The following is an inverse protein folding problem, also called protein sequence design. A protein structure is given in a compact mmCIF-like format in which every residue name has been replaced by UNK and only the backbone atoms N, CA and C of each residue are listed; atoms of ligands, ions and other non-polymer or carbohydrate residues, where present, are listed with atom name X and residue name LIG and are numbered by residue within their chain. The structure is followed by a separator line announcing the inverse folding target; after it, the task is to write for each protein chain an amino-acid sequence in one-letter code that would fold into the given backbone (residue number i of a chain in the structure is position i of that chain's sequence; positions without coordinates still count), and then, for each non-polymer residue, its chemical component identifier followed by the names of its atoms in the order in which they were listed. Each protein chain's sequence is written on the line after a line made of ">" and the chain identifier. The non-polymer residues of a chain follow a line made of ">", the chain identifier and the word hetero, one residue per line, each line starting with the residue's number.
data_IF_501906964013
#
_entry.id   IF_501906964013
#
_cell.length_a   1.000
_cell.length_b   1.000
_cell.length_c   1.000
_cell.angle_alpha   90.00
_cell.angle_beta   90.00
_cell.angle_gamma   90.00
#
_symmetry.space_group_name_H-M   'P 1'
#
loop_
_entity.id
_entity.type
_entity.pdbx_description
1 polymer ?
#
# COMPACT_ATOMS: atom_id res chain seq x y z
N UNK A 1 -80.72 16.71 61.92
CA UNK A 1 -80.91 15.76 61.08
C UNK A 1 -80.08 15.49 60.21
N UNK A 2 -79.86 14.71 59.57
CA UNK A 2 -79.32 13.62 58.28
C UNK A 2 -77.81 14.38 58.10
N UNK A 3 -76.93 13.40 58.13
CA UNK A 3 -76.40 12.02 57.26
C UNK A 3 -75.71 12.58 55.96
N UNK A 4 -74.37 13.28 56.09
CA UNK A 4 -73.32 12.21 55.11
C UNK A 4 -72.98 12.19 53.78
N UNK A 5 -72.15 11.92 53.17
CA UNK A 5 -70.60 12.56 52.97
C UNK A 5 -69.66 12.07 51.92
N UNK A 6 -68.74 12.57 52.05
CA UNK A 6 -67.19 12.07 50.91
C UNK A 6 -67.09 12.08 49.88
N UNK A 7 -66.47 12.92 48.86
CA UNK A 7 -65.03 12.42 47.84
C UNK A 7 -64.33 13.51 46.45
N UNK A 8 -62.71 13.50 47.34
CA UNK A 8 -62.20 12.46 47.01
C UNK A 8 -60.32 13.82 46.85
N UNK A 9 -59.49 13.35 46.71
CA UNK A 9 -58.09 13.52 46.32
C UNK A 9 -57.13 14.73 46.31
N UNK A 10 -56.39 14.10 47.12
CA UNK A 10 -55.03 15.09 47.09
C UNK A 10 -53.76 14.45 46.25
N UNK A 11 -53.06 14.53 45.49
CA UNK A 11 -51.21 14.27 45.91
C UNK A 11 -50.55 15.36 45.21
N UNK A 12 -49.11 15.57 45.39
CA UNK A 12 -48.51 16.06 46.69
C UNK A 12 -47.32 17.39 45.65
N UNK A 13 -47.05 18.36 46.24
CA UNK A 13 -45.81 18.71 45.48
C UNK A 13 -44.61 17.51 46.09
N UNK A 14 -43.96 17.42 44.48
CA UNK A 14 -42.39 16.73 44.84
C UNK A 14 -41.25 18.00 43.97
N UNK A 15 -40.46 18.73 44.72
CA UNK A 15 -39.35 19.58 43.95
C UNK A 15 -38.70 18.90 42.84
N UNK A 16 -38.07 19.24 41.52
CA UNK A 16 -37.31 19.03 40.56
C UNK A 16 -36.25 19.83 41.15
N UNK A 17 -34.90 19.20 41.33
CA UNK A 17 -33.40 19.78 41.53
C UNK A 17 -33.10 19.43 39.96
N UNK A 18 -32.97 20.34 39.26
CA UNK A 18 -32.55 20.44 37.99
C UNK A 18 -30.45 20.11 37.54
N UNK A 19 -29.74 19.53 37.88
CA UNK A 19 -28.65 19.15 37.92
C UNK A 19 -28.28 19.76 36.21
N UNK A 20 -27.71 20.60 35.92
CA UNK A 20 -27.16 21.06 34.62
C UNK A 20 -26.40 20.14 34.63
N UNK A 21 -26.25 19.09 33.92
CA UNK A 21 -25.02 18.57 33.05
C UNK A 21 -24.29 18.92 32.14
N UNK A 22 -23.17 19.63 32.20
CA UNK A 22 -22.18 20.52 31.25
C UNK A 22 -21.16 18.77 30.21
N UNK A 23 -22.27 18.72 29.66
CA UNK A 23 -21.90 17.54 28.30
C UNK A 23 -20.69 18.09 27.32
N UNK A 24 -19.74 17.99 27.91
CA UNK A 24 -18.24 18.64 27.04
C UNK A 24 -18.59 17.91 25.55
N UNK A 25 -18.89 18.75 24.68
CA UNK A 25 -18.95 17.99 23.21
C UNK A 25 -17.46 17.89 23.29
N UNK A 26 -17.10 17.05 23.54
CA UNK A 26 -15.77 16.53 22.12
C UNK A 26 -15.91 16.65 20.53
N UNK A 27 -15.68 17.97 20.50
CA UNK A 27 -15.64 18.53 19.01
C UNK A 27 -14.58 17.39 18.66
N UNK A 28 -14.66 16.39 17.20
CA UNK A 28 -13.71 15.77 16.57
C UNK A 28 -12.41 17.06 15.82
N UNK A 29 -11.46 17.07 16.68
CA UNK A 29 -10.58 17.96 16.25
C UNK A 29 -9.81 17.22 14.60
N UNK A 30 -9.90 18.36 13.66
CA UNK A 30 -9.67 17.95 12.28
C UNK A 30 -8.30 17.73 12.80
N UNK A 31 -7.83 16.54 11.71
CA UNK A 31 -6.35 16.23 11.68
C UNK A 31 -5.32 17.47 11.25
N UNK A 32 -3.92 17.68 11.95
CA UNK A 32 -3.32 18.54 11.83
C UNK A 32 -2.82 19.00 10.38
N UNK A 33 -2.16 19.53 10.17
CA UNK A 33 -1.65 19.89 8.67
C UNK A 33 -0.10 18.67 9.26
N UNK A 34 0.49 18.09 7.86
CA UNK A 34 1.70 17.74 7.81
C UNK A 34 3.06 17.96 8.27
N UNK A 35 2.81 19.59 7.74
CA UNK A 35 4.10 20.32 8.60
C UNK A 35 3.86 20.19 9.84
N UNK A 36 2.98 20.25 10.20
CA UNK A 36 2.77 20.41 12.33
C UNK A 36 2.98 18.84 12.83
N UNK A 37 2.62 17.83 11.98
CA UNK A 37 3.01 16.55 12.79
C UNK A 37 4.71 16.04 12.70
N UNK A 38 5.14 16.49 11.32
CA UNK A 38 6.49 16.26 11.15
C UNK A 38 7.57 17.61 11.85
N UNK A 39 7.25 18.63 12.03
CA UNK A 39 8.14 19.07 13.29
C UNK A 39 9.27 19.01 13.52
N UNK A 40 9.94 19.05 13.11
CA UNK A 40 11.55 18.71 13.72
C UNK A 40 12.39 17.83 13.02
N UNK A 41 11.52 16.93 12.08
CA UNK A 41 12.02 16.00 11.01
C UNK A 41 12.77 16.59 9.42
N UNK A 42 14.13 15.89 9.86
CA UNK A 42 15.08 16.06 8.59
C UNK A 42 15.01 14.96 7.91
N UNK A 43 14.28 15.04 6.16
CA UNK A 43 14.69 13.73 5.43
C UNK A 43 16.09 13.87 4.41
N UNK A 44 16.69 12.78 4.64
CA UNK A 44 17.61 12.89 3.72
C UNK A 44 17.72 12.74 1.98
N UNK A 45 17.14 13.86 1.14
CA UNK A 45 17.21 13.46 -0.19
C UNK A 45 17.44 12.61 -1.14
N UNK A 46 18.65 12.06 -0.44
CA UNK A 46 19.09 10.52 -1.40
C UNK A 46 19.07 9.18 -0.47
N UNK A 47 18.05 9.36 0.24
CA UNK A 47 17.30 8.05 1.43
C UNK A 47 16.05 8.05 1.19
N UNK A 48 14.97 8.09 -0.18
CA UNK A 48 13.80 8.60 -0.37
C UNK A 48 13.79 6.90 -1.12
N UNK A 49 12.20 6.24 -0.77
CA UNK A 49 12.15 4.80 -1.00
C UNK A 49 10.54 4.67 -1.13
N UNK A 50 10.52 3.97 -2.16
CA UNK A 50 8.60 3.98 -1.93
C UNK A 50 8.02 2.34 -1.93
N UNK A 51 6.66 2.36 -1.52
CA UNK A 51 6.40 0.77 -2.07
C UNK A 51 4.94 0.75 -1.83
N UNK A 52 4.62 -0.65 -2.44
CA UNK A 52 2.82 -0.81 -2.32
C UNK A 52 2.25 -1.93 -2.50
N UNK A 53 1.12 -2.02 -2.38
CA UNK A 53 0.51 -3.49 -2.99
C UNK A 53 -0.72 -3.27 -3.71
N UNK A 54 -1.05 -4.14 -4.78
CA UNK A 54 -2.13 -4.18 -5.71
C UNK A 54 -2.27 -2.80 -6.20
N UNK A 55 -3.34 -1.81 -6.60
CA UNK A 55 -3.92 -0.53 -7.14
C UNK A 55 -2.04 0.23 -6.27
N UNK A 56 -1.68 0.41 -5.28
CA UNK A 56 -0.56 0.73 -4.51
C UNK A 56 0.63 0.28 -4.99
N UNK A 57 0.67 -0.95 -5.63
CA UNK A 57 1.77 -1.28 -6.47
C UNK A 57 2.16 -1.17 -7.54
N UNK A 58 1.05 -0.70 -8.36
CA UNK A 58 1.22 0.17 -9.75
C UNK A 58 1.47 1.59 -9.30
N UNK A 59 0.89 2.21 -8.40
CA UNK A 59 1.19 3.58 -7.72
C UNK A 59 2.68 3.99 -7.29
N UNK A 60 2.99 2.96 -6.90
CA UNK A 60 4.84 2.68 -6.39
C UNK A 60 5.41 2.63 -7.61
N UNK A 61 5.12 1.27 -8.42
CA UNK A 61 6.01 1.55 -9.62
C UNK A 61 5.80 3.23 -10.70
N UNK A 62 4.68 3.57 -10.79
CA UNK A 62 4.59 4.65 -11.15
C UNK A 62 5.18 5.82 -10.43
N UNK A 63 5.55 5.86 -9.32
CA UNK A 63 5.67 6.89 -8.84
C UNK A 63 7.26 7.03 -8.78
N UNK A 64 8.17 5.71 -8.63
CA UNK A 64 9.18 4.67 -9.03
C UNK A 64 9.95 5.91 -10.22
N UNK A 65 8.87 4.90 -11.19
CA UNK A 65 9.58 6.04 -12.93
C UNK A 65 9.16 7.85 -12.97
N UNK A 66 7.91 8.16 -12.34
CA UNK A 66 7.92 9.40 -12.55
C UNK A 66 9.07 10.46 -11.99
N UNK A 67 9.91 10.03 -10.99
CA UNK A 67 10.45 10.79 -9.76
C UNK A 67 11.85 9.80 -9.64
N UNK A 68 12.46 9.03 -11.33
CA UNK A 68 13.57 8.19 -11.39
C UNK A 68 14.71 8.70 -10.48
N UNK A 69 14.65 10.36 -10.64
CA UNK A 69 15.96 10.82 -10.33
C UNK A 69 16.14 10.98 -8.87
N UNK A 70 15.33 10.80 -8.03
CA UNK A 70 15.12 10.94 -6.58
C UNK A 70 14.64 9.80 -5.38
N UNK A 71 14.36 8.51 -6.24
CA UNK A 71 13.68 7.61 -5.42
C UNK A 71 14.65 6.46 -5.66
N UNK A 72 15.45 5.92 -4.29
CA UNK A 72 16.66 5.55 -4.47
C UNK A 72 16.33 3.78 -5.00
N UNK A 73 14.31 3.35 -4.30
CA UNK A 73 14.23 2.46 -4.95
C UNK A 73 12.57 1.82 -4.85
N UNK A 74 12.54 0.99 -4.90
CA UNK A 74 10.59 0.77 -5.02
C UNK A 74 10.55 -0.51 -4.13
N UNK A 75 9.83 -1.19 -3.84
CA UNK A 75 9.03 -2.37 -3.29
C UNK A 75 7.21 -2.70 -4.21
N UNK A 76 7.36 -3.45 -4.90
CA UNK A 76 5.92 -3.89 -6.06
C UNK A 76 5.23 -5.04 -5.30
N UNK A 77 4.16 -5.54 -4.47
CA UNK A 77 3.56 -6.24 -3.89
C UNK A 77 2.23 -6.61 -5.23
N UNK A 78 2.31 -7.48 -5.64
CA UNK A 78 1.27 -7.72 -6.81
C UNK A 78 0.63 -6.46 -7.33
N UNK A 79 1.40 -5.70 -8.06
CA UNK A 79 1.23 -4.20 -9.01
C UNK A 79 1.02 -5.00 -10.02
N UNK A 80 1.64 -3.87 -11.27
CA UNK A 80 1.96 -4.08 -12.73
C UNK A 80 2.63 -3.05 -13.34
N UNK A 81 2.79 -2.98 -14.36
CA UNK A 81 3.69 -2.44 -15.44
C UNK A 81 3.18 -1.02 -15.41
N UNK A 82 4.24 -0.26 -15.71
CA UNK A 82 4.36 1.32 -16.07
C UNK A 82 2.74 1.45 -17.27
N UNK A 83 2.17 2.88 -16.99
CA UNK A 83 1.28 2.88 -17.79
C UNK A 83 0.14 1.90 -18.18
N UNK A 84 0.17 0.32 -17.36
CA UNK A 84 -0.39 -0.78 -17.93
C UNK A 84 -1.56 -1.04 -18.64
N UNK A 85 -2.72 0.12 -17.99
CA UNK A 85 -4.45 0.20 -18.23
C UNK A 85 -4.23 1.22 -19.61
N UNK A 86 -2.98 1.54 -20.26
CA UNK A 86 -2.95 2.45 -21.53
C UNK A 86 -4.12 3.81 -21.01
N UNK A 87 -4.97 4.01 -20.14
CA UNK A 87 -5.86 4.80 -20.15
C UNK A 87 -7.26 4.64 -20.50
N UNK A 88 -7.46 3.12 -19.33
CA UNK A 88 -8.91 2.80 -19.90
C UNK A 88 -8.72 1.50 -18.67
N UNK A 89 -10.18 1.69 -18.77
CA UNK A 89 -10.91 0.78 -17.68
C UNK A 89 -11.09 -0.56 -17.45
N UNK A 90 -10.98 -0.77 -18.99
CA UNK A 90 -11.37 -2.30 -19.70
C UNK A 90 -9.78 -2.76 -19.91
N UNK A 91 -8.81 -2.46 -20.16
CA UNK A 91 -7.73 -2.69 -19.70
C UNK A 91 -6.89 -3.09 -18.71
N UNK A 92 -7.59 -2.08 -17.56
CA UNK A 92 -7.22 -2.52 -16.35
C UNK A 92 -7.80 -3.19 -15.65
N UNK A 93 -8.62 -3.50 -16.16
CA UNK A 93 -9.58 -5.19 -15.53
C UNK A 93 -9.74 -6.55 -16.25
N UNK A 94 -8.73 -6.51 -17.29
CA UNK A 94 -8.60 -7.48 -18.25
C UNK A 94 -7.52 -7.65 -18.60
N UNK A 95 -6.12 -6.62 -18.89
CA UNK A 95 -4.73 -7.06 -19.39
C UNK A 95 -4.14 -6.86 -17.45
N UNK A 96 -4.75 -6.35 -16.85
CA UNK A 96 -3.61 -5.94 -15.42
C UNK A 96 -3.63 -6.33 -14.66
N UNK A 97 -5.43 -6.80 -14.37
CA UNK A 97 -5.96 -7.74 -13.22
C UNK A 97 -7.32 -8.34 -13.58
N UNK A 98 -7.92 -9.00 -12.83
CA UNK A 98 -8.67 -9.73 -12.74
C UNK A 98 -10.10 -9.57 -12.06
N UNK A 99 -10.16 -7.86 -12.03
CA UNK A 99 -11.25 -7.51 -10.47
C UNK A 99 -12.43 -8.14 -11.13
N UNK A 100 -13.02 -7.50 -12.81
CA UNK A 100 -14.13 -7.84 -13.37
C UNK A 100 -14.25 -9.37 -13.20
N UNK A 101 -13.21 -10.54 -13.39
CA UNK A 101 -13.45 -11.31 -13.04
C UNK A 101 -13.92 -12.09 -11.83
N UNK A 102 -13.18 -11.29 -10.70
CA UNK A 102 -13.97 -11.43 -9.17
C UNK A 102 -15.75 -10.93 -9.52
N UNK A 103 -15.43 -9.86 -9.86
CA UNK A 103 -17.54 -9.73 -9.74
C UNK A 103 -18.58 -10.17 -10.92
N UNK A 104 -17.83 -10.84 -12.11
CA UNK A 104 -18.59 -11.48 -12.72
C UNK A 104 -18.79 -12.86 -11.64
N UNK A 105 -18.11 -13.84 -11.87
CA UNK A 105 -17.90 -15.11 -10.50
C UNK A 105 -18.94 -14.61 -9.43
N UNK A 106 -18.86 -13.56 -8.96
CA UNK A 106 -19.80 -13.24 -7.72
C UNK A 106 -20.72 -12.89 -7.81
N UNK A 107 -21.07 -12.72 -9.59
CA UNK A 107 -22.70 -12.71 -9.61
C UNK A 107 -23.34 -14.13 -9.92
N UNK A 108 -22.60 -15.08 -10.12
CA UNK A 108 -23.29 -16.19 -10.62
C UNK A 108 -23.51 -16.38 -11.98
N UNK A 109 -22.53 -15.34 -12.76
CA UNK A 109 -22.50 -15.63 -14.55
C UNK A 109 -21.58 -17.15 -14.51
N UNK A 110 -21.62 -17.30 -15.89
CA UNK A 110 -20.70 -19.02 -16.26
C UNK A 110 -19.16 -18.75 -16.20
N UNK A 111 -18.76 -18.95 -15.64
CA UNK A 111 -17.06 -19.32 -15.16
C UNK A 111 -16.36 -19.31 -16.78
N UNK A 112 -17.27 -19.55 -17.46
CA UNK A 112 -16.22 -19.76 -19.30
C UNK A 112 -16.30 -18.13 -19.68
N UNK A 113 -17.63 -17.20 -19.50
CA UNK A 113 -17.76 -16.27 -20.13
C UNK A 113 -16.75 -15.37 -19.49
N UNK A 114 -16.57 -15.37 -17.78
CA UNK A 114 -15.72 -15.04 -16.92
C UNK A 114 -14.51 -15.11 -17.99
N UNK A 115 -13.81 -15.96 -17.40
CA UNK A 115 -13.00 -16.56 -18.08
C UNK A 115 -11.72 -15.96 -19.21
N UNK A 116 -13.10 -15.59 -20.65
CA UNK A 116 -12.31 -14.68 -21.80
C UNK A 116 -12.24 -13.23 -21.31
N UNK A 117 -12.25 -13.20 -20.45
CA UNK A 117 -11.56 -11.62 -20.30
C UNK A 117 -10.35 -11.53 -19.48
N UNK A 118 -9.86 -12.94 -19.17
CA UNK A 118 -8.38 -12.60 -18.66
C UNK A 118 -7.16 -12.43 -19.93
N UNK A 119 -7.29 -11.35 -20.13
CA UNK A 119 -5.96 -10.77 -20.93
C UNK A 119 -4.75 -10.56 -20.75
N UNK A 120 -4.55 -10.87 -19.33
CA UNK A 120 -2.89 -11.05 -19.02
C UNK A 120 -2.11 -11.71 -19.22
N UNK A 121 -0.56 -11.74 -19.49
CA UNK A 121 0.03 -12.20 -20.13
C UNK A 121 0.67 -13.86 -19.42
N UNK A 122 0.39 -14.76 -20.27
CA UNK A 122 0.16 -16.13 -19.83
C UNK A 122 1.60 -16.32 -20.15
N UNK A 123 2.55 -15.96 -20.55
CA UNK A 123 3.60 -16.36 -20.69
C UNK A 123 5.20 -15.86 -20.91
N UNK A 124 6.09 -16.15 -20.63
CA UNK A 124 7.72 -15.75 -20.60
C UNK A 124 7.60 -14.26 -21.91
N UNK A 125 6.94 -14.68 -23.24
CA UNK A 125 7.10 -14.03 -24.30
C UNK A 125 6.53 -12.56 -24.34
N UNK A 126 5.26 -12.92 -24.00
CA UNK A 126 3.86 -12.24 -23.48
C UNK A 126 4.13 -11.07 -22.70
N UNK A 127 4.82 -11.38 -21.70
CA UNK A 127 5.34 -10.50 -20.35
C UNK A 127 6.32 -9.68 -20.51
N UNK A 128 7.42 -10.08 -21.58
CA UNK A 128 8.55 -9.35 -22.78
C UNK A 128 7.97 -8.22 -22.98
N UNK A 129 6.76 -8.60 -23.96
CA UNK A 129 6.12 -7.67 -25.04
C UNK A 129 5.66 -6.68 -24.13
N UNK A 130 5.24 -6.70 -23.02
CA UNK A 130 4.07 -5.70 -22.04
C UNK A 130 5.35 -4.94 -21.70
N UNK A 131 6.46 -5.77 -21.02
CA UNK A 131 7.36 -4.61 -20.42
C UNK A 131 8.04 -3.62 -21.59
N UNK A 132 8.23 -4.23 -22.82
CA UNK A 132 8.68 -3.35 -23.73
C UNK A 132 7.76 -2.14 -24.08
N UNK A 133 6.80 -2.39 -24.32
CA UNK A 133 5.56 -1.37 -24.35
C UNK A 133 5.40 -0.75 -23.02
N UNK A 134 5.24 -1.04 -21.66
CA UNK A 134 5.60 -0.13 -20.74
C UNK A 134 6.89 0.92 -20.71
N UNK A 135 7.69 0.30 -20.94
CA UNK A 135 9.20 1.02 -21.43
C UNK A 135 9.19 1.99 -21.83
N UNK A 136 8.74 1.86 -23.33
CA UNK A 136 8.25 2.75 -24.81
C UNK A 136 7.67 4.01 -24.12
N UNK A 137 7.11 3.62 -23.27
CA UNK A 137 5.75 4.72 -22.62
C UNK A 137 6.90 5.33 -22.28
N UNK A 138 7.76 4.88 -20.86
CA UNK A 138 8.25 5.96 -20.06
C UNK A 138 9.08 6.48 -20.86
N UNK A 139 10.12 6.21 -22.13
CA UNK A 139 11.03 6.86 -22.81
C UNK A 139 10.39 7.96 -23.33
N UNK A 140 9.26 7.73 -23.98
CA UNK A 140 7.96 8.88 -24.21
C UNK A 140 8.04 9.71 -23.06
N UNK A 141 7.19 9.74 -22.43
CA UNK A 141 7.58 10.14 -20.74
C UNK A 141 8.51 11.52 -21.04
N UNK A 142 9.71 10.51 -20.94
CA UNK A 142 11.04 11.63 -20.57
C UNK A 142 10.91 12.13 -21.61
N UNK A 143 11.12 12.23 -22.65
CA UNK A 143 11.53 12.88 -23.78
C UNK A 143 10.11 13.73 -23.75
N UNK A 144 9.52 13.85 -23.65
CA UNK A 144 8.59 14.71 -23.10
C UNK A 144 8.95 15.81 -22.00
N UNK A 145 9.65 15.62 -20.81
CA UNK A 145 10.08 16.07 -20.04
C UNK A 145 8.98 15.84 -18.87
N UNK A 146 7.94 14.64 -19.23
CA UNK A 146 6.72 14.40 -17.98
C UNK A 146 7.36 13.74 -16.45
N UNK A 147 8.27 13.16 -16.81
CA UNK A 147 9.26 12.33 -15.95
C UNK A 147 10.81 12.45 -15.90
N UNK A 148 10.78 12.02 -14.73
CA UNK A 148 12.16 12.30 -14.40
C UNK A 148 13.46 11.54 -15.03
N UNK A 149 14.53 11.50 -15.18
CA UNK A 149 15.41 10.70 -15.98
C UNK A 149 15.75 9.19 -16.06
N UNK A 150 15.23 8.24 -16.81
CA UNK A 150 15.05 7.12 -16.67
C UNK A 150 16.44 6.32 -16.16
N UNK A 151 17.54 6.66 -16.60
CA UNK A 151 18.95 6.81 -16.19
C UNK A 151 19.14 6.42 -14.72
N UNK A 152 18.06 7.17 -13.86
CA UNK A 152 18.36 7.21 -12.73
C UNK A 152 18.07 5.93 -11.81
N UNK A 153 17.14 5.33 -12.91
CA UNK A 153 16.46 3.77 -12.67
C UNK A 153 18.00 2.59 -11.97
N UNK A 154 18.87 2.72 -13.28
CA UNK A 154 19.77 2.00 -13.05
C UNK A 154 20.50 0.98 -11.90
N UNK A 155 20.77 2.62 -10.75
CA UNK A 155 21.86 1.64 -9.34
C UNK A 155 20.52 1.62 -8.29
N UNK A 156 19.17 1.68 -9.16
CA UNK A 156 18.03 1.73 -7.39
C UNK A 156 17.77 0.23 -6.87
N UNK A 157 17.45 0.34 -5.94
CA UNK A 157 17.38 -1.09 -4.90
C UNK A 157 15.52 -1.61 -5.42
N UNK A 158 15.01 -2.89 -6.41
CA UNK A 158 14.01 -2.81 -6.12
C UNK A 158 13.84 -4.43 -5.50
N UNK A 159 12.49 -4.33 -5.02
CA UNK A 159 11.55 -5.52 -4.30
C UNK A 159 10.69 -6.30 -5.29
N UNK A 160 10.24 -7.32 -6.09
CA UNK A 160 9.11 -7.54 -6.22
C UNK A 160 8.46 -9.25 -5.42
N UNK A 161 7.45 -8.84 -5.48
CA UNK A 161 6.49 -9.84 -5.56
C UNK A 161 5.47 -10.58 -5.89
N UNK A 162 4.88 -11.61 -6.46
CA UNK A 162 3.71 -11.96 -6.80
C UNK A 162 3.76 -13.17 -6.24
N UNK A 163 2.44 -13.67 -5.23
CA UNK A 163 1.88 -14.92 -4.38
C UNK A 163 1.89 -15.70 -5.17
N UNK A 164 2.00 -16.91 -5.07
CA UNK A 164 1.63 -18.37 -5.26
C UNK A 164 0.03 -18.58 -5.94
N UNK A 165 -0.90 -17.96 -5.07
CA UNK A 165 -1.80 -18.14 -5.34
C UNK A 165 -2.92 -16.39 -5.09
N UNK A 166 -2.43 -15.77 -5.83
CA UNK A 166 -3.03 -14.41 -6.14
C UNK A 166 -3.53 -14.69 -7.29
N UNK A 167 -5.48 -14.19 -7.05
CA UNK A 167 -6.15 -14.36 -8.34
C UNK A 167 -6.65 -12.96 -8.85
N UNK A 168 -6.00 -12.28 -8.56
CA UNK A 168 -6.45 -10.63 -8.64
C UNK A 168 -5.36 -10.01 -9.64
N UNK A 169 -4.40 -10.17 -9.45
CA UNK A 169 -3.05 -9.77 -9.89
C UNK A 169 -2.24 -10.98 -10.29
N UNK A 170 -2.52 -11.34 -12.02
CA UNK A 170 -1.23 -12.41 -12.54
C UNK A 170 -0.18 -12.46 -12.71
N UNK A 171 0.60 -13.16 -12.07
CA UNK A 171 2.29 -13.87 -12.29
C UNK A 171 2.77 -12.97 -13.79
N UNK A 172 1.89 -12.55 -15.00
CA UNK A 172 2.39 -12.68 -16.30
C UNK A 172 2.70 -11.04 -16.42
N UNK A 173 1.53 -9.70 -15.32
CA UNK A 173 1.83 -8.37 -15.09
C UNK A 173 2.76 -8.57 -14.44
N UNK A 174 3.25 -8.92 -12.95
CA UNK A 174 4.21 -8.82 -12.54
C UNK A 174 5.83 -9.20 -13.05
N UNK A 175 5.61 -10.27 -13.97
CA UNK A 175 6.67 -10.34 -14.79
C UNK A 175 7.24 -9.32 -15.71
N UNK A 176 5.78 -8.56 -16.34
CA UNK A 176 6.58 -7.55 -17.07
C UNK A 176 6.59 -6.28 -16.18
N UNK A 177 6.63 -6.23 -15.00
CA UNK A 177 7.48 -5.65 -14.27
C UNK A 177 8.71 -6.34 -13.81
N UNK A 178 9.24 -7.15 -13.68
CA UNK A 178 10.45 -7.69 -13.35
C UNK A 178 11.32 -7.00 -15.09
N UNK A 179 10.81 -7.50 -16.05
CA UNK A 179 11.64 -7.40 -17.27
C UNK A 179 11.52 -5.56 -17.73
N UNK A 180 10.50 -5.39 -17.15
CA UNK A 180 11.33 -3.74 -17.17
C UNK A 180 12.63 -3.20 -16.44
N UNK A 181 12.64 -3.68 -15.53
CA UNK A 181 13.95 -3.47 -14.52
C UNK A 181 15.12 -4.07 -15.41
N UNK A 182 14.69 -5.47 -15.43
CA UNK A 182 16.02 -6.41 -15.91
C UNK A 182 16.86 -6.61 -16.95
N UNK A 183 15.64 -5.93 -17.90
CA UNK A 183 16.19 -6.21 -19.68
C UNK A 183 16.97 -5.39 -19.47
N UNK A 184 18.26 -5.75 -20.56
CA UNK A 184 19.36 -4.72 -20.47
C UNK A 184 19.17 -3.11 -21.68
N UNK A 185 17.94 -3.43 -22.65
CA UNK A 185 17.53 -2.67 -23.27
C UNK A 185 16.24 -1.60 -22.63
N UNK A 186 15.91 -2.04 -21.23
CA UNK A 186 14.92 -0.79 -20.42
C UNK A 186 15.47 -0.28 -19.31
N UNK A 187 15.77 -0.59 -18.06
CA UNK A 187 15.92 0.25 -17.22
C UNK A 187 17.62 -0.55 -16.48
N UNK A 188 17.52 -1.76 -17.43
CA UNK A 188 19.03 -2.49 -16.87
C UNK A 188 19.53 -2.33 -15.73
N UNK A 189 18.31 -2.73 -14.44
CA UNK A 189 19.29 -2.44 -13.23
C UNK A 189 20.43 -3.13 -12.94
N UNK A 190 21.66 -2.51 -11.77
CA UNK A 190 22.39 -3.32 -11.76
C UNK A 190 22.06 -4.72 -11.12
N UNK A 191 23.38 -5.88 -11.72
CA UNK A 191 22.87 -7.42 -11.63
C UNK A 191 23.02 -7.74 -9.71
N UNK A 192 22.11 -7.91 -9.11
CA UNK A 192 22.28 -7.98 -7.79
C UNK A 192 21.52 -7.21 -6.80
N UNK A 193 20.64 -6.07 -7.55
CA UNK A 193 19.77 -4.69 -7.07
C UNK A 193 18.24 -4.70 -7.14
N UNK A 194 17.89 -6.06 -7.72
CA UNK A 194 16.63 -6.57 -8.10
C UNK A 194 16.49 -8.31 -7.23
N UNK A 195 15.29 -8.10 -6.24
CA UNK A 195 14.96 -9.78 -5.57
C UNK A 195 13.17 -9.70 -6.52
N UNK A 196 13.22 -10.67 -6.87
CA UNK A 196 11.75 -11.40 -6.90
C UNK A 196 11.52 -12.33 -6.48
N UNK A 197 10.06 -12.57 -5.75
CA UNK A 197 9.38 -13.48 -4.69
C UNK A 197 8.17 -14.03 -5.64
N UNK A 198 8.29 -15.28 -6.35
CA UNK A 198 7.28 -15.82 -7.32
C UNK A 198 6.50 -17.20 -6.43
N UNK A 199 7.18 -18.07 -5.62
CA UNK A 199 6.96 -18.39 -4.53
C UNK A 199 6.31 -18.70 -3.07
N UNK A 200 5.86 -17.54 -2.50
CA UNK A 200 5.37 -17.16 -1.29
C UNK A 200 3.99 -17.72 -1.33
N UNK A 201 3.55 -18.44 -0.55
CA UNK A 201 1.81 -19.43 -0.88
C UNK A 201 1.15 -18.21 -0.11
N UNK A 202 0.64 -17.47 -0.54
CA UNK A 202 -0.56 -16.68 -0.06
C UNK A 202 -1.61 -16.17 -1.14
N UNK A 203 -2.12 -15.77 -1.08
CA UNK A 203 -3.32 -14.87 -1.97
C UNK A 203 -3.12 -13.85 -2.17
N UNK A 204 -3.41 -12.51 -2.69
CA UNK A 204 -3.65 -11.28 -2.73
C UNK A 204 -4.15 -10.73 -1.52
N UNK A 205 -2.75 -10.42 -0.45
CA UNK A 205 -2.80 -9.66 0.55
C UNK A 205 -1.38 -9.07 0.78
N UNK A 206 -1.22 -7.96 1.98
CA UNK A 206 0.01 -7.85 2.45
C UNK A 206 0.10 -8.86 3.53
N UNK A 207 1.22 -9.91 3.30
CA UNK A 207 1.91 -10.73 3.90
C UNK A 207 2.58 -10.48 5.50
N UNK A 208 2.66 -10.71 6.25
CA UNK A 208 2.83 -10.42 7.66
C UNK A 208 3.13 -11.76 8.61
N UNK A 209 4.23 -11.82 9.70
CA UNK A 209 4.10 -12.72 10.57
C UNK A 209 3.37 -12.30 11.29
N UNK A 210 3.52 -12.40 12.67
CA UNK A 210 3.12 -12.75 14.23
C UNK A 210 3.11 -11.06 14.89
N UNK A 211 4.20 -10.66 14.52
CA UNK A 211 4.76 -9.97 15.58
C UNK A 211 4.47 -7.90 15.73
N UNK A 212 4.36 -8.11 16.62
CA UNK A 212 3.03 -6.86 16.68
C UNK A 212 1.93 -6.83 16.01
N UNK A 213 1.35 -7.90 16.44
CA UNK A 213 0.04 -8.19 15.35
C UNK A 213 -1.16 -7.89 16.40
N UNK A 214 -2.09 -7.45 16.31
CA UNK A 214 -3.17 -6.76 17.39
C UNK A 214 -4.00 -7.64 17.56
N UNK A 215 -4.64 -7.41 18.45
CA UNK A 215 -5.77 -8.57 19.32
C UNK A 215 -6.88 -8.33 18.56
N UNK A 216 -7.52 -9.29 18.24
CA UNK A 216 -9.09 -8.89 17.05
C UNK A 216 -8.77 -9.35 15.48
N UNK A 217 -9.81 -9.62 14.70
CA UNK A 217 -10.09 -9.80 13.35
C UNK A 217 -9.63 -8.81 11.96
N UNK A 218 -8.70 -7.84 12.68
CA UNK A 218 -7.97 -7.18 11.68
C UNK A 218 -6.72 -7.40 10.81
N UNK A 219 -6.02 -8.21 11.49
CA UNK A 219 -4.90 -9.03 10.36
C UNK A 219 -5.42 -10.87 10.13
N UNK A 220 -5.97 -11.06 8.99
CA UNK A 220 -6.31 -12.52 8.89
C UNK A 220 -5.19 -13.46 9.06
N UNK A 221 -5.65 -14.59 8.42
CA UNK A 221 -4.70 -15.93 9.28
C UNK A 221 -4.52 -16.62 7.64
N UNK A 222 -3.96 -15.62 6.55
CA UNK A 222 -3.55 -16.35 5.23
C UNK A 222 -4.31 -17.80 4.97
N UNK A 223 -5.49 -17.91 4.26
CA UNK A 223 -6.03 -19.11 3.86
C UNK A 223 -5.77 -19.46 2.25
N UNK A 224 -5.30 -20.44 2.52
CA UNK A 224 -4.88 -21.22 1.05
C UNK A 224 -5.73 -22.25 0.55
N UNK A 225 -6.30 -22.27 -1.05
CA UNK A 225 -6.59 -22.58 -1.75
C UNK A 225 -6.77 -24.14 -1.00
N UNK A 226 -7.27 -25.22 -0.92
CA UNK A 226 -8.72 -25.09 -1.24
C UNK A 226 -9.80 -24.49 -0.43
N UNK A 227 -9.19 -24.07 0.80
CA UNK A 227 -10.48 -23.31 0.87
C UNK A 227 -10.72 -22.06 0.40
N UNK A 228 -11.88 -21.24 0.58
CA UNK A 228 -12.45 -20.17 0.24
C UNK A 228 -12.03 -19.17 0.39
N UNK A 229 -11.78 -18.00 -0.46
CA UNK A 229 -10.97 -16.81 -0.28
C UNK A 229 -12.10 -15.74 1.39
N UNK A 230 -11.74 -15.08 1.89
CA UNK A 230 -12.25 -14.16 3.11
C UNK A 230 -13.41 -13.34 2.05
N UNK A 231 -14.33 -13.35 2.87
CA UNK A 231 -15.81 -11.79 2.07
C UNK A 231 -15.06 -10.85 2.21
N UNK A 232 -15.02 -10.02 1.00
CA UNK A 232 -13.97 -8.98 0.88
C UNK A 232 -14.28 -7.68 1.03
N UNK A 233 -15.59 -7.56 1.81
CA UNK A 233 -16.40 -6.86 3.16
C UNK A 233 -15.67 -6.82 4.57
N UNK A 234 -15.32 -7.92 4.88
CA UNK A 234 -14.41 -8.15 6.09
C UNK A 234 -13.22 -8.31 5.83
N UNK A 235 -12.44 -8.31 5.05
CA UNK A 235 -10.84 -8.74 4.44
C UNK A 235 -10.35 -7.57 4.29
N UNK A 236 -8.87 -6.96 5.60
CA UNK A 236 -7.78 -6.14 5.23
C UNK A 236 -7.42 -5.86 4.38
N UNK A 237 -6.96 -7.08 3.69
CA UNK A 237 -5.84 -7.68 3.05
C UNK A 237 -4.49 -8.01 3.27
N UNK A 238 -4.62 -7.97 4.55
CA UNK A 238 -3.56 -8.12 5.63
C UNK A 238 -3.52 -9.18 6.67
N UNK A 239 -2.71 -9.87 6.09
CA UNK A 239 -2.41 -11.49 6.16
C UNK A 239 -1.53 -11.90 7.23
N UNK A 240 -1.24 -12.68 8.60
CA UNK A 240 -0.33 -13.27 8.89
C UNK A 240 -0.34 -14.92 8.40
N UNK A 241 0.84 -14.96 7.15
CA UNK A 241 1.04 -16.02 6.71
C UNK A 241 2.62 -17.13 8.01
N UNK A 242 2.55 -16.33 9.06
CA UNK A 242 3.98 -16.81 9.67
C UNK A 242 3.34 -18.90 9.79
N UNK A 243 2.66 -19.39 10.09
CA UNK A 243 1.84 -20.69 10.32
C UNK A 243 2.24 -21.43 8.91
N UNK A 244 1.76 -20.70 7.58
CA UNK A 244 1.98 -20.79 6.26
C UNK A 244 3.70 -21.35 5.77
N UNK A 245 3.83 -20.14 5.86
CA UNK A 245 5.34 -20.25 5.98
C UNK A 245 6.02 -21.72 6.21
N UNK A 246 6.26 -21.50 7.88
CA UNK A 246 6.49 -22.31 8.61
C UNK A 246 6.59 -23.79 8.17
N UNK A 247 5.01 -24.01 7.67
CA UNK A 247 4.50 -25.25 7.23
C UNK A 247 5.22 -26.02 5.77
N UNK A 248 5.40 -24.66 5.02
CA UNK A 248 5.73 -24.85 3.26
C UNK A 248 7.67 -25.18 4.33
N UNK A 249 7.80 -24.70 4.43
CA UNK A 249 9.49 -24.54 5.13
C UNK A 249 9.83 -25.84 5.23
N UNK A 250 9.00 -26.77 6.22
CA UNK A 250 9.11 -28.04 7.00
C UNK A 250 8.55 -29.35 5.28
N UNK A 251 8.04 -28.63 5.14
CA UNK A 251 7.59 -29.70 3.91
C UNK A 251 8.61 -29.80 2.69
N UNK A 252 8.76 -28.45 2.58
CA UNK A 252 10.52 -28.37 1.04
C UNK A 252 11.86 -28.93 1.98
N UNK A 253 11.61 -28.82 3.38
CA UNK A 253 12.91 -29.38 3.55
C UNK A 253 14.46 -27.98 3.66
N UNK A 254 13.72 -27.26 3.86
CA UNK A 254 14.59 -25.54 4.20
C UNK A 254 15.19 -25.62 5.02
N UNK A 255 14.80 -25.98 6.56
CA UNK A 255 16.27 -25.83 7.69
C UNK A 255 16.63 -27.37 7.28
N UNK A 256 17.98 -27.27 7.60
CA UNK A 256 18.67 -28.40 7.76
C UNK A 256 18.57 -28.67 9.66
N UNK A 257 18.24 -29.89 10.36
CA UNK A 257 18.27 -30.54 11.27
C UNK A 257 20.18 -30.35 11.65
N UNK A 258 19.79 -30.33 13.01
CA UNK A 258 21.43 -30.41 13.51
C UNK A 258 21.78 -31.73 13.58
N UNK A 259 23.24 -32.13 13.09
CA UNK A 259 23.75 -33.14 12.23
C UNK A 259 23.91 -34.38 13.25
N UNK A 260 23.03 -35.35 12.67
CA UNK A 260 22.65 -36.19 13.91
C UNK A 260 24.38 -37.00 14.23
N UNK A 261 25.54 -37.13 13.26
CA UNK A 261 26.48 -37.12 13.44
C UNK A 261 27.54 -36.43 12.94
N UNK A 262 28.81 -36.35 13.50
CA UNK A 262 30.11 -35.72 13.15
C UNK A 262 30.83 -36.72 11.89
N UNK A 263 30.32 -35.56 10.59
CA UNK A 263 30.88 -35.74 9.01
C UNK A 263 30.01 -36.34 8.09
N UNK A 264 28.75 -36.46 8.57
CA UNK A 264 27.36 -36.84 7.86
C UNK A 264 27.10 -34.98 7.23
N UNK A 265 27.98 -34.44 5.93
CA UNK A 265 26.72 -33.36 5.16
C UNK A 265 25.43 -33.66 4.76
N UNK A 266 24.69 -32.88 5.94
CA UNK A 266 23.26 -32.55 5.36
C UNK A 266 23.43 -31.31 4.23
N UNK A 267 23.05 -31.99 3.26
CA UNK A 267 22.46 -30.52 2.04
C UNK A 267 21.36 -30.39 1.94
N UNK A 268 21.10 -28.81 2.68
CA UNK A 268 19.64 -28.00 2.80
C UNK A 268 19.65 -26.47 2.69
N UNK A 269 18.87 -26.16 1.64
CA UNK A 269 17.82 -26.81 1.21
C UNK A 269 17.81 -27.65 0.21
N UNK A 270 17.17 -29.10 -0.19
CA UNK A 270 17.35 -29.84 -1.26
C UNK A 270 17.72 -29.22 -2.59
N UNK A 271 18.37 -29.69 -3.05
CA UNK A 271 18.87 -29.38 -4.57
C UNK A 271 17.40 -28.54 -5.73
N UNK A 272 17.67 -27.42 -6.09
CA UNK A 272 16.22 -27.06 -6.69
C UNK A 272 15.17 -25.90 -5.83
N UNK A 273 15.13 -26.79 -4.26
CA UNK A 273 14.85 -25.87 -3.14
C UNK A 273 15.19 -24.13 -2.91
N UNK A 274 16.36 -23.96 -3.34
CA UNK A 274 17.23 -22.76 -3.01
C UNK A 274 15.77 -21.66 -3.03
N UNK A 275 15.40 -21.35 -4.19
CA UNK A 275 15.05 -20.18 -4.71
C UNK A 275 13.49 -20.18 -3.56
N UNK A 276 12.65 -21.34 -3.44
CA UNK A 276 11.35 -21.56 -2.76
C UNK A 276 11.89 -21.04 -0.91
N UNK A 277 12.89 -21.86 -0.55
CA UNK A 277 12.95 -21.36 0.54
C UNK A 277 13.57 -20.06 0.76
N UNK A 278 14.44 -19.06 0.00
CA UNK A 278 14.59 -18.08 0.44
C UNK A 278 13.38 -17.58 0.39
N UNK A 279 12.44 -17.59 -0.64
CA UNK A 279 11.22 -16.90 -0.76
C UNK A 279 10.14 -17.10 0.18
N UNK A 280 10.57 -18.32 1.28
CA UNK A 280 9.51 -18.15 2.52
C UNK A 280 9.78 -17.62 3.88
N UNK A 281 10.90 -17.21 3.46
CA UNK A 281 11.38 -15.99 4.71
C UNK A 281 11.50 -14.87 4.31
N UNK A 282 10.45 -14.48 3.68
CA UNK A 282 9.68 -13.22 3.34
C UNK A 282 8.37 -13.20 3.99
N UNK A 283 8.11 -13.54 4.80
CA UNK A 283 6.77 -13.58 5.84
C UNK A 283 6.42 -12.43 6.70
N UNK A 284 7.80 -11.41 6.84
CA UNK A 284 8.31 -10.53 6.77
C UNK A 284 8.27 -9.41 5.83
N UNK A 285 7.76 -9.36 5.02
CA UNK A 285 7.17 -8.52 3.60
C UNK A 285 7.80 -7.41 3.43
N UNK A 286 7.39 -6.91 4.83
CA UNK A 286 7.94 -5.16 4.92
C UNK A 286 8.78 -5.25 5.52
N UNK A 287 9.67 -6.14 6.13
CA UNK A 287 11.16 -6.25 6.15
C UNK A 287 12.20 -6.38 5.27
N UNK A 288 10.91 -7.80 4.54
CA UNK A 288 12.08 -8.03 3.05
C UNK A 288 12.45 -6.83 1.92
N UNK A 289 11.29 -6.13 1.92
CA UNK A 289 11.41 -4.54 1.29
C UNK A 289 12.06 -3.64 1.49
N UNK A 290 12.17 -3.69 2.98
CA UNK A 290 13.28 -2.28 3.38
C UNK A 290 14.72 -2.87 3.28
N UNK A 291 14.67 -4.47 4.03
CA UNK A 291 16.16 -5.21 3.39
C UNK A 291 17.13 -4.66 2.53
N UNK A 292 15.54 -5.44 1.71
CA UNK A 292 16.17 -4.85 0.00
C UNK A 292 16.93 -3.59 -0.05
N UNK A 293 15.87 -2.71 -0.28
CA UNK A 293 16.06 -0.86 -0.25
C UNK A 293 17.21 -0.57 0.56
N UNK A 294 17.49 -0.43 1.21
CA UNK A 294 18.24 -0.02 2.70
C UNK A 294 19.28 -0.57 2.76
N UNK A 295 19.31 -2.18 2.35
CA UNK A 295 20.16 -3.12 2.57
C UNK A 295 20.69 -3.18 4.22
N UNK A 296 20.73 -4.77 4.11
CA UNK A 296 20.96 -5.21 5.69
C UNK A 296 21.99 -4.89 6.74
N UNK A 297 22.94 -4.47 6.00
CA UNK A 297 23.88 -3.80 6.74
C UNK A 297 23.40 -2.66 7.24
N UNK A 298 23.02 -1.44 6.31
CA UNK A 298 22.45 0.05 7.01
C UNK A 298 21.89 -0.28 7.41
N UNK A 299 20.79 -1.02 7.75
CA UNK A 299 19.62 -1.26 9.36
C UNK A 299 20.39 -1.73 10.42
N UNK A 300 19.83 -0.13 11.47
CA UNK A 300 20.64 -0.79 12.54
C UNK A 300 20.34 -1.88 13.40
N UNK A 301 19.25 -1.96 13.71
CA UNK A 301 18.62 -3.31 14.40
C UNK A 301 17.47 -3.76 13.29
N UNK A 302 16.49 -4.91 14.05
CA UNK A 302 15.20 -5.72 13.49
C UNK A 302 14.01 -4.97 13.69
N UNK A 303 12.76 -5.43 14.12
CA UNK A 303 12.01 -4.76 14.70
C UNK A 303 11.54 -4.71 16.11
N UNK A 304 10.83 -3.64 16.42
CA UNK A 304 10.75 -2.88 17.51
C UNK A 304 9.27 -2.80 18.08
N UNK A 305 8.11 -3.21 18.83
CA UNK A 305 6.98 -2.84 18.98
C UNK A 305 6.69 -1.17 19.03
N UNK A 306 5.79 -0.99 18.18
CA UNK A 306 5.20 0.31 18.46
C UNK A 306 3.52 -0.05 18.99
N UNK A 307 3.46 1.18 19.65
CA UNK A 307 1.46 1.63 19.76
C UNK A 307 1.39 1.97 18.91
N UNK A 308 -0.17 1.64 18.45
CA UNK A 308 -1.22 1.63 17.22
C UNK A 308 -1.38 3.55 17.48
N UNK A 309 -1.16 4.16 18.18
CA UNK A 309 -1.34 5.56 18.57
C UNK A 309 -0.34 6.43 17.88
N UNK A 310 1.11 5.94 17.80
CA UNK A 310 2.02 6.35 17.29
C UNK A 310 2.16 6.58 15.97
N UNK A 311 1.01 5.83 14.87
CA UNK A 311 0.86 6.61 13.48
C UNK A 311 -0.19 7.81 13.85
N UNK A 312 0.64 8.92 13.09
CA UNK A 312 -0.64 10.05 13.21
C UNK A 312 -1.32 10.39 11.93
N UNK A 313 -2.20 10.72 12.12
CA UNK A 313 -3.27 11.20 11.16
C UNK A 313 -3.03 12.45 10.58
N UNK A 314 -2.63 13.08 9.37
CA UNK A 314 -2.62 14.62 8.79
C UNK A 314 -3.52 14.92 7.65
N UNK A 315 -3.94 16.10 7.56
CA UNK A 315 -5.26 16.63 6.40
C UNK A 315 -4.59 16.79 5.26
N UNK A 316 -4.80 15.84 4.32
CA UNK A 316 -4.18 16.00 3.33
C UNK A 316 -4.48 17.02 2.43
N UNK A 317 -5.96 17.39 2.57
CA UNK A 317 -6.23 19.12 2.42
C UNK A 317 -5.45 20.15 2.10
N UNK A 318 -4.96 20.42 3.31
CA UNK A 318 -3.97 20.97 3.76
C UNK A 318 -2.22 20.93 2.72
N UNK A 319 -2.21 19.49 2.03
CA UNK A 319 -1.37 19.09 1.51
C UNK A 319 -1.36 19.74 -0.48
N UNK A 320 -2.68 19.73 -0.65
CA UNK A 320 -3.44 20.35 -1.85
C UNK A 320 -3.25 21.46 -2.23
N UNK A 321 -3.27 21.92 -0.61
CA UNK A 321 -3.56 23.79 -0.58
C UNK A 321 -1.60 24.43 -0.71
N UNK A 322 -0.79 23.77 -0.94
CA UNK A 322 0.61 24.06 -1.33
C UNK A 322 0.37 24.39 -2.80
N UNK A 323 -0.61 23.46 -3.49
CA UNK A 323 -0.25 23.66 -4.80
C UNK A 323 -1.20 23.72 -5.63
N UNK A 324 -2.76 23.84 -4.98
CA UNK A 324 -4.24 24.31 -5.35
C UNK A 324 -4.66 25.30 -5.41
N UNK A 325 -5.50 26.30 -5.98
CA UNK A 325 -6.64 27.14 -5.20
C UNK A 325 -7.34 26.84 -4.43
N UNK A 326 -7.87 25.73 -5.45
CA UNK A 326 -9.48 24.84 -4.61
C UNK A 326 -8.96 23.27 -4.67
N UNK A 327 -8.15 23.38 -3.14
CA UNK A 327 -7.71 22.12 -2.82
C UNK A 327 -8.82 20.75 -2.47
N UNK A 328 -9.79 21.68 -1.88
CA UNK A 328 -11.03 20.89 -1.36
C UNK A 328 -11.34 19.64 -3.11
N UNK A 329 -11.82 20.57 -3.81
CA UNK A 329 -12.27 19.79 -5.54
C UNK A 329 -11.11 19.17 -5.79
N UNK A 330 -9.75 19.73 -6.11
CA UNK A 330 -8.64 18.91 -6.44
C UNK A 330 -8.30 17.29 -5.54
N UNK A 331 -8.64 17.40 -4.40
CA UNK A 331 -8.75 16.36 -3.29
C UNK A 331 -9.69 15.31 -3.83
N UNK A 332 -10.75 15.75 -4.35
CA UNK A 332 -12.31 14.83 -4.81
C UNK A 332 -11.76 14.35 -5.91
N UNK A 333 -11.41 15.24 -6.62
CA UNK A 333 -11.21 14.73 -8.31
C UNK A 333 -9.70 13.98 -8.29
N UNK A 334 -8.97 13.76 -7.19
CA UNK A 334 -8.03 12.76 -7.27
C UNK A 334 -8.43 11.57 -6.37
N UNK A 335 -9.59 11.60 -5.98
CA UNK A 335 -10.36 10.53 -5.14
C UNK A 335 -9.41 10.21 -3.81
N UNK A 336 -8.37 11.28 -3.17
CA UNK A 336 -7.60 11.19 -1.96
C UNK A 336 -8.49 11.01 -1.09
N UNK A 337 -7.74 10.29 -0.21
CA UNK A 337 -8.82 10.80 1.09
C UNK A 337 -8.26 11.98 2.19
N UNK A 338 -9.80 12.45 2.94
CA UNK A 338 -9.22 13.52 4.07
C UNK A 338 -7.91 13.34 4.97
N UNK A 339 -7.63 12.59 5.30
CA UNK A 339 -6.71 11.82 6.50
C UNK A 339 -5.23 11.30 5.29
N UNK A 340 -4.37 11.70 5.64
CA UNK A 340 -3.38 10.47 5.26
C UNK A 340 -2.33 9.98 7.09
N UNK A 341 -1.56 9.22 6.72
CA UNK A 341 -0.66 9.03 8.66
C UNK A 341 0.65 9.08 8.06
N UNK A 342 1.17 8.92 9.04
CA UNK A 342 2.42 8.90 9.08
C UNK A 342 2.68 8.82 10.52
N UNK A 343 4.07 7.50 10.72
CA UNK A 343 4.99 7.55 11.38
C UNK A 343 6.18 8.07 11.54
N UNK A 344 6.59 8.45 12.56
CA UNK A 344 7.58 9.59 12.72
C UNK A 344 8.48 8.71 13.94
N UNK A 345 9.68 7.88 13.77
CA UNK A 345 10.29 7.63 15.40
C UNK A 345 10.80 8.82 16.32
N UNK A 346 11.14 8.05 17.26
CA UNK A 346 11.31 9.36 18.12
C UNK A 346 12.46 10.50 17.81
N UNK A 347 13.66 9.11 17.29
CA UNK A 347 15.21 9.69 17.20
C UNK A 347 14.91 10.77 15.93
N UNK A 348 14.16 10.70 14.89
CA UNK A 348 13.44 11.68 14.11
C UNK A 348 13.21 12.79 14.53
N UNK A 349 12.70 12.92 15.50
CA UNK A 349 12.48 14.19 16.25
C UNK A 349 13.24 15.49 16.72
N UNK A 350 14.76 14.72 16.83
CA UNK A 350 15.39 15.71 17.29
C UNK A 350 16.37 16.39 16.35
N UNK A 351 16.05 16.55 15.33
CA UNK A 351 16.66 17.45 14.24
C UNK A 351 17.76 16.71 13.65
N UNK A 352 17.78 14.93 13.77
CA UNK A 352 18.73 14.36 13.28
C UNK A 352 18.15 13.89 11.24
N UNK A 353 19.44 13.58 10.47
CA UNK A 353 18.44 13.05 9.19
C UNK A 353 18.44 11.78 9.22
N UNK A 354 17.03 11.45 8.90
CA UNK A 354 16.22 10.15 8.58
C UNK A 354 16.17 10.13 6.96
N UNK A 355 15.43 8.62 6.94
CA UNK A 355 15.39 8.04 5.94
C UNK A 355 13.73 7.76 5.53
N UNK A 356 13.32 8.35 4.11
CA UNK A 356 11.61 8.00 3.90
C UNK A 356 11.36 7.12 3.29
N UNK A 357 10.04 6.55 3.37
CA UNK A 357 9.55 5.31 2.93
C UNK A 357 8.06 6.12 2.85
N UNK A 358 7.47 6.13 1.57
CA UNK A 358 6.06 5.92 1.12
C UNK A 358 5.63 5.06 1.24
N UNK A 359 5.02 4.14 1.37
CA UNK A 359 3.95 2.87 1.73
C UNK A 359 2.77 3.52 1.03
N UNK A 360 2.13 2.82 -0.19
CA UNK A 360 1.05 2.67 -0.75
C UNK A 360 0.37 1.59 -0.74
N UNK A 361 -1.30 1.78 -0.02
CA UNK A 361 -1.63 0.81 0.38
C UNK A 361 -3.06 0.22 -1.11
N UNK A 362 -3.49 -1.00 -0.97
CA UNK A 362 -4.17 -1.60 -2.25
C UNK A 362 -5.49 -0.95 -1.81
N UNK A 363 -6.26 -1.47 -3.07
CA UNK A 363 -8.02 -1.32 -3.10
C UNK A 363 -8.62 -1.83 -2.10
N UNK A 364 -9.74 -0.93 -1.53
CA UNK A 364 -10.50 -1.18 -0.10
C UNK A 364 -9.59 -0.80 1.19
N UNK A 365 -8.08 -0.43 1.02
CA UNK A 365 -7.57 -0.39 2.10
C UNK A 365 -7.15 0.98 2.47
N UNK A 366 -8.00 2.12 1.97
CA UNK A 366 -7.39 3.22 1.99
C UNK A 366 -8.57 4.11 2.84
N UNK A 367 -8.62 5.11 3.11
CA UNK A 367 -9.12 6.05 3.84
C UNK A 367 -10.04 5.54 4.86
N UNK A 368 -11.15 5.50 5.11
CA UNK A 368 -13.02 4.98 5.50
C UNK A 368 -12.59 3.51 5.30
N UNK A 369 -11.99 2.93 4.31
CA UNK A 369 -12.86 1.58 3.37
C UNK A 369 -12.23 0.28 4.11
N UNK A 370 -11.76 0.32 5.55
CA UNK A 370 -10.86 -0.61 5.70
C UNK A 370 -11.35 0.04 7.33
N UNK A 371 -11.72 0.62 7.84
CA UNK A 371 -12.55 0.80 9.34
C UNK A 371 -13.28 -0.23 10.19
N UNK A 372 -12.65 -0.30 11.20
CA UNK A 372 -13.06 -1.41 11.92
C UNK A 372 -13.30 -0.64 13.47
N UNK A 373 -14.28 -1.10 14.14
CA UNK A 373 -14.46 -0.92 15.88
C UNK A 373 -13.37 -1.32 16.88
N UNK A 374 -13.00 -0.81 17.92
CA UNK A 374 -12.36 -0.65 18.17
C UNK A 374 -10.76 -0.21 17.65
N UNK A 375 -10.86 0.11 16.38
CA UNK A 375 -9.25 0.76 15.85
C UNK A 375 -9.37 2.20 15.30
N UNK A 376 -9.18 3.04 15.67
CA UNK A 376 -8.71 4.24 15.06
C UNK A 376 -8.00 4.48 13.73
N UNK A 377 -7.67 5.35 13.31
CA UNK A 377 -7.35 5.30 11.42
C UNK A 377 -7.07 4.36 10.61
N UNK A 378 -6.19 3.88 10.07
CA UNK A 378 -6.23 2.85 8.60
C UNK A 378 -5.74 2.18 8.97
N UNK A 379 -5.81 0.39 8.93
CA UNK A 379 -5.30 -0.65 9.54
C UNK A 379 -3.94 -1.06 8.57
N UNK A 380 -3.74 -0.86 7.21
CA UNK A 380 -2.66 -1.02 6.43
C UNK A 380 -1.42 -0.05 7.25
N UNK A 381 -1.73 1.62 7.22
CA UNK A 381 -0.89 2.27 7.71
C UNK A 381 -0.29 1.58 9.21
N UNK A 382 -1.54 0.94 10.22
CA UNK A 382 -0.61 0.54 11.68
C UNK A 382 0.43 -0.98 11.02
N UNK A 383 -0.45 -1.72 10.34
CA UNK A 383 -0.52 -3.64 10.72
C UNK A 383 0.41 -4.07 9.38
N UNK A 384 0.57 -3.15 8.34
CA UNK A 384 1.51 -3.67 7.01
C UNK A 384 2.81 -3.80 7.38
N UNK A 385 3.35 -3.87 8.60
CA UNK A 385 4.58 -4.12 8.91
C UNK A 385 6.02 -3.21 8.96
N UNK A 386 5.69 -2.01 8.58
CA UNK A 386 6.76 -1.28 7.81
C UNK A 386 6.81 -0.05 9.51
N UNK A 387 6.39 0.34 10.53
CA UNK A 387 6.70 0.74 11.67
C UNK A 387 7.26 0.16 12.37
N UNK A 388 7.32 -0.97 12.85
CA UNK A 388 8.17 -1.83 13.43
C UNK A 388 9.89 -1.62 13.22
N UNK A 389 9.82 -1.61 11.77
CA UNK A 389 11.40 -1.44 11.26
C UNK A 389 11.70 -0.44 11.29
N UNK A 390 10.59 0.63 11.02
CA UNK A 390 10.83 1.96 11.08
C UNK A 390 11.43 2.64 12.41
N UNK A 391 11.19 2.28 13.46
CA UNK A 391 11.28 2.37 14.54
C UNK A 391 12.54 2.63 15.19
N UNK A 392 13.40 1.04 14.51
CA UNK A 392 14.47 0.57 14.98
C UNK A 392 15.81 1.26 13.80
N UNK A 393 15.40 1.75 13.17
CA UNK A 393 16.12 2.19 11.52
C UNK A 393 15.98 3.69 11.20
N UNK A 394 15.63 4.20 11.63
CA UNK A 394 15.25 6.06 11.83
C UNK A 394 14.30 6.23 10.48
N UNK A 395 13.80 5.38 10.11
CA UNK A 395 12.97 5.64 9.14
C UNK A 395 11.27 6.46 9.27
N UNK A 396 10.84 7.86 8.68
CA UNK A 396 10.22 8.37 8.54
C UNK A 396 9.45 7.12 7.66
N UNK A 397 7.79 7.07 7.98
CA UNK A 397 7.21 6.30 6.96
C UNK A 397 5.67 7.01 7.27
N UNK A 398 5.50 7.01 5.69
CA UNK A 398 4.39 8.32 5.31
C UNK A 398 3.40 7.47 4.56
N UNK A 399 1.95 7.07 4.33
CA UNK A 399 1.23 6.50 4.24
C UNK A 399 -0.14 7.51 3.22
N UNK A 400 0.25 7.79 2.47
CA UNK A 400 -1.10 9.06 1.90
C UNK A 400 -2.28 7.62 1.54
N UNK A 401 -3.50 8.64 1.11
CA UNK A 401 -4.59 7.86 1.76
C UNK A 401 -5.58 8.04 0.08
N UNK A 402 -6.08 6.95 -0.05
CA UNK A 402 -6.79 7.27 -1.32
C UNK A 402 -8.20 6.90 -0.66
N UNK A 403 -9.33 7.11 -1.00
CA UNK A 403 -11.03 6.88 -0.75
C UNK A 403 -11.86 6.34 -1.71
N UNK A 404 -12.93 6.02 -1.79
CA UNK A 404 -13.95 5.41 -2.35
C UNK A 404 -14.39 6.73 -2.93
N UNK A 405 -15.09 6.38 -4.28
CA UNK A 405 -15.49 7.60 -4.98
C UNK A 405 -16.59 6.64 -5.80
N UNK A 406 -17.76 6.98 -5.85
CA UNK A 406 -18.97 6.68 -6.43
C UNK A 406 -19.10 7.89 -7.31
N UNK A 407 -18.67 8.29 -8.31
CA UNK A 407 -19.13 9.09 -9.10
C UNK A 407 -19.53 8.26 -10.37
N UNK A 408 -19.86 8.36 -11.72
CA UNK A 408 -20.50 8.09 -12.67
C UNK A 408 -19.94 8.27 -14.16
N UNK A 409 -20.10 7.93 -14.76
CA UNK A 409 -19.52 8.30 -16.07
C UNK A 409 -19.64 9.41 -16.79
N UNK A 410 -20.76 9.89 -16.68
CA UNK A 410 -21.09 11.47 -16.43
C UNK A 410 -20.67 12.42 -15.30
N UNK A 411 -20.30 12.06 -14.33
CA UNK A 411 -19.99 12.34 -13.26
C UNK A 411 -19.32 12.02 -12.72
N UNK A 412 -17.47 12.00 -12.98
CA UNK A 412 -16.16 11.19 -12.49
C UNK A 412 -15.95 11.96 -11.61
N UNK A 413 -15.30 11.19 -10.40
CA UNK A 413 -14.22 10.12 -10.63
C UNK A 413 -15.23 8.91 -10.15
N UNK A 414 -14.74 8.02 -10.94
CA UNK A 414 -15.38 6.62 -10.97
C UNK A 414 -14.26 5.51 -10.06
N UNK A 415 -14.03 5.33 -8.87
CA UNK A 415 -13.03 4.88 -8.12
C UNK A 415 -13.96 3.66 -6.76
N UNK A 416 -15.03 2.93 -7.32
CA UNK A 416 -16.28 2.87 -6.34
C UNK A 416 -14.85 1.59 -4.86
N UNK A 417 -13.69 1.46 -5.54
CA UNK A 417 -13.20 0.53 -4.35
C UNK A 417 -11.92 1.54 -3.67
N UNK A 418 -12.10 2.42 -4.16
CA UNK A 418 -10.60 3.36 -3.49
C UNK A 418 -9.49 2.79 -3.91
N UNK A 419 -9.21 2.69 -5.05
CA UNK A 419 -8.06 2.14 -5.22
C UNK A 419 -6.75 3.22 -5.85
N UNK A 420 -5.87 3.39 -5.94
CA UNK A 420 -4.74 4.51 -6.48
C UNK A 420 -5.20 4.53 -8.15
N UNK A 421 -5.00 5.32 -8.67
CA UNK A 421 -5.24 5.64 -9.89
C UNK A 421 -3.58 5.05 -11.04
N UNK A 422 -4.15 3.88 -11.42
CA UNK A 422 -3.72 3.34 -12.78
C UNK A 422 -4.26 3.00 -13.77
N UNK A 423 -5.32 3.45 -13.86
CA UNK A 423 -6.16 3.60 -15.36
C UNK A 423 -6.98 5.07 -15.99
N UNK A 424 -6.68 6.07 -14.87
CA UNK A 424 -7.11 7.16 -15.69
C UNK A 424 -8.58 7.43 -16.40
N UNK A 425 -9.24 6.64 -17.07
CA UNK A 425 -10.64 7.19 -17.74
C UNK A 425 -11.23 6.87 -16.64
N UNK A 426 -12.26 7.97 -16.78
CA UNK A 426 -13.23 8.39 -15.84
C UNK A 426 -12.77 8.64 -14.76
N UNK A 427 -11.93 8.95 -14.14
CA UNK A 427 -11.03 8.97 -13.22
C UNK A 427 -10.01 10.28 -12.92
N UNK A 428 -8.92 9.97 -12.82
CA UNK A 428 -7.87 11.52 -13.20
C UNK A 428 -7.57 11.93 -14.53
N UNK A 429 -7.91 11.03 -15.65
CA UNK A 429 -7.97 11.54 -17.11
C UNK A 429 -6.50 11.29 -17.26
N UNK A 430 -5.59 11.76 -18.01
CA UNK A 430 -4.43 11.48 -19.13
C UNK A 430 -3.49 12.11 -18.28
N UNK A 431 -2.34 10.92 -18.24
CA UNK A 431 -1.39 12.15 -17.45
C UNK A 431 -0.76 11.33 -16.25
N UNK A 432 -2.33 10.79 -15.49
CA UNK A 432 -1.92 9.82 -14.05
C UNK A 432 -0.86 9.29 -13.64
N UNK A 433 0.22 8.66 -14.56
CA UNK A 433 1.62 8.47 -14.54
C UNK A 433 2.36 9.03 -14.62
N UNK A 434 2.33 10.23 -14.64
CA UNK A 434 3.54 11.63 -15.16
C UNK A 434 3.62 11.80 -13.47
N UNK A 435 4.55 13.02 -13.54
CA UNK A 435 4.20 13.83 -12.56
C UNK A 435 4.01 15.05 -12.36
N UNK A 436 2.48 15.57 -13.82
CA UNK A 436 1.54 16.19 -13.35
C UNK A 436 0.46 15.35 -12.69
N UNK A 437 0.35 13.93 -13.01
CA UNK A 437 -0.61 13.30 -12.34
C UNK A 437 -0.98 13.58 -11.01
N UNK A 438 -2.66 13.92 -10.64
CA UNK A 438 -2.78 14.34 -9.36
C UNK A 438 -2.51 13.54 -8.12
N UNK A 439 -2.23 12.53 -7.96
CA UNK A 439 -2.13 11.91 -6.90
C UNK A 439 -0.72 11.84 -6.94
N UNK A 440 0.38 11.67 -8.24
CA UNK A 440 1.61 11.54 -8.24
C UNK A 440 2.11 13.15 -7.35
N UNK A 441 1.40 14.14 -8.34
CA UNK A 441 1.44 15.44 -7.37
C UNK A 441 1.51 15.90 -5.72
N UNK A 442 0.36 14.96 -5.34
CA UNK A 442 -0.09 15.09 -3.81
C UNK A 442 1.03 14.67 -3.44
N UNK A 443 1.61 13.06 -3.48
CA UNK A 443 2.23 12.42 -2.74
C UNK A 443 3.95 13.38 -2.90
N UNK A 444 4.43 13.17 -4.28
CA UNK A 444 5.66 14.84 -4.18
C UNK A 444 5.73 15.87 -3.71
N UNK A 445 4.43 16.26 -2.96
CA UNK A 445 4.24 17.75 -1.99
C UNK A 445 4.92 17.06 -0.37
N UNK A 446 3.99 15.74 -0.61
CA UNK A 446 4.04 15.28 0.92
C UNK A 446 5.45 14.97 1.19
N UNK A 447 6.75 14.45 0.22
CA UNK A 447 7.68 14.43 0.19
C UNK A 447 8.56 15.87 0.49
N UNK A 448 8.31 16.51 -0.67
CA UNK A 448 8.61 18.24 0.29
C UNK A 448 8.48 18.59 1.34
N UNK A 449 7.53 18.47 2.05
CA UNK A 449 7.27 19.01 3.08
C UNK A 449 8.13 18.54 4.25
N UNK A 450 7.99 16.92 4.01
CA UNK A 450 8.83 16.47 4.78
C UNK A 450 10.19 16.39 5.02
N UNK A 451 11.32 16.74 3.49
CA UNK A 451 12.00 17.07 2.63
C UNK A 451 12.19 19.00 3.50
N UNK A 452 11.89 19.02 4.61
CA UNK A 452 11.90 20.28 5.05
C UNK A 452 11.54 21.66 3.72
N UNK A 453 10.08 21.42 3.67
CA UNK A 453 9.78 22.17 2.26
C UNK A 453 10.23 22.84 1.15
N UNK A 454 11.70 21.90 1.28
CA UNK A 454 12.55 21.94 -0.35
C UNK A 454 11.63 21.47 -1.29
N UNK A 455 11.57 22.33 -2.60
CA UNK A 455 11.10 21.49 -4.03
C UNK A 455 11.86 20.41 -3.98
N UNK A 456 12.16 19.29 -3.79
CA UNK A 456 12.55 18.25 -4.10
C UNK A 456 12.17 17.69 -5.69
N UNK A 457 11.06 17.34 -5.37
CA UNK A 457 10.22 16.56 -6.55
C UNK A 457 9.46 17.67 -7.30
N UNK A 458 9.40 17.64 -8.66
CA UNK A 458 8.97 18.65 -9.16
C UNK A 458 7.26 18.38 -8.67
N UNK A 459 6.53 19.40 -8.69
CA UNK A 459 5.18 19.95 -8.48
C UNK A 459 4.40 20.16 -9.56
N UNK A 460 4.04 20.37 -10.81
CA UNK A 460 3.81 20.86 -11.81
C UNK A 460 2.32 21.47 -12.15
N UNK A 461 2.13 22.95 -11.97
CA UNK A 461 1.19 23.74 -12.41
C UNK A 461 0.45 22.86 -13.54
N UNK A 462 -0.64 22.18 -13.56
CA UNK A 462 -1.57 21.65 -14.46
C UNK A 462 -0.94 20.60 -15.39
#
# INVERSE_FOLDING_TARGET
>A
MSRLPINTRRPPFLATVAAAMLAVVQWATAAPSLDDVVAGVHIDPAQISVSGISSGGFMAHQFHVAHSEHIMGVGVVAGGPYYCSAGSILDAVTKCSQFVMLECRQLGLDAKWCSKTDLAPKNAQEARRVAAASFAEAKRQEAAGRIGKLAGLQGDQVYLISAEYDAIVPHGVMDAVFHFYVDADKAAIETGNIDYNRSFPARHTMVRDTFNKPAGDVVGSCPLPPAPPPPVDGDAFIDDCEAVAKQRQLRERCACPPAARAGAATVCPPPGKHAVCRDLQDVDLAGAILRRIYGAQALKGGRVEIAESDVKAFDQRLVFGKFSDIPYNELQNASMAREGYVFVPPACRDGRQCRLHVAFHGCRQGGLTDHRPGHSGNLFAKFAGYNEWAQANDIVVVYPQVQVRNGTLASPPVNPRGCWDWWGQYYTHAGYHTQAGKQIRAVAQMINILAGGRELLPVPTR
#
